data_IF_234988571191
#
_entry.id   IF_234988571191
#
_cell.length_a   1.000
_cell.length_b   1.000
_cell.length_c   1.000
_cell.angle_alpha   90.00
_cell.angle_beta   90.00
_cell.angle_gamma   90.00
#
_symmetry.space_group_name_H-M   'P 1'
#
loop_
_entity.id
_entity.type
_entity.pdbx_description
1 polymer ?
#
# COMPACT_ATOMS: atom_id res chain seq x y z
N UNK A 1 -0.13 12.90 8.29
CA UNK A 1 -0.29 12.38 6.91
C UNK A 1 1.12 12.31 6.42
N UNK A 2 1.84 10.92 5.52
CA UNK A 2 2.81 10.51 5.37
C UNK A 2 3.04 11.41 4.19
N UNK A 3 4.03 11.97 3.93
CA UNK A 3 4.63 13.21 2.87
C UNK A 3 4.91 12.09 1.59
N UNK A 4 4.39 12.70 1.05
CA UNK A 4 4.39 11.72 -0.68
C UNK A 4 5.65 11.18 -0.44
N UNK A 5 7.18 12.13 -0.31
CA UNK A 5 8.77 11.97 -0.63
C UNK A 5 9.03 11.08 0.44
N UNK A 6 8.69 10.30 1.17
CA UNK A 6 8.48 9.57 2.19
C UNK A 6 8.46 8.08 1.60
N UNK A 7 7.33 7.85 1.02
CA UNK A 7 6.85 6.49 0.27
C UNK A 7 7.70 6.16 -0.69
N UNK A 8 8.85 6.08 -1.42
CA UNK A 8 9.68 4.99 -2.18
C UNK A 8 10.64 4.39 -1.12
N UNK A 9 11.17 5.37 -0.08
CA UNK A 9 11.95 4.68 1.24
C UNK A 9 10.97 3.78 1.76
N UNK A 10 10.12 4.04 2.12
CA UNK A 10 9.48 2.96 2.85
C UNK A 10 8.54 1.37 2.19
N UNK A 11 8.12 2.00 0.75
CA UNK A 11 8.22 0.65 -0.44
C UNK A 11 9.71 0.02 -0.45
N UNK A 12 10.95 0.68 -0.49
CA UNK A 12 12.23 -0.17 -0.29
C UNK A 12 12.43 -0.75 0.74
N UNK A 13 12.06 -0.44 2.16
CA UNK A 13 12.19 -1.10 3.22
C UNK A 13 11.10 -1.93 3.77
N UNK A 14 10.05 -1.86 3.04
CA UNK A 14 9.20 -2.97 2.83
C UNK A 14 9.30 -4.12 2.38
N UNK A 15 9.70 -4.17 0.76
CA UNK A 15 10.52 -4.94 0.18
C UNK A 15 11.38 -5.86 0.93
N UNK A 16 12.23 -5.50 1.71
CA UNK A 16 13.08 -6.33 2.51
C UNK A 16 12.55 -7.07 3.35
N UNK A 17 11.25 -6.98 4.08
CA UNK A 17 10.35 -7.43 4.82
C UNK A 17 9.29 -8.26 4.29
N UNK A 18 9.44 -8.15 2.95
CA UNK A 18 8.04 -8.93 2.62
C UNK A 18 8.79 -10.18 1.88
N UNK A 19 7.79 -11.06 2.87
CA UNK A 19 8.69 -12.62 2.17
C UNK A 19 8.27 -13.57 1.43
N UNK A 20 8.18 -14.58 1.23
CA UNK A 20 8.19 -15.63 0.76
C UNK A 20 6.75 -16.06 0.38
N UNK A 21 6.06 -16.36 -0.39
CA UNK A 21 4.48 -16.63 -1.05
C UNK A 21 3.46 -16.67 0.04
N UNK A 22 2.59 -16.50 1.03
CA UNK A 22 2.03 -16.59 1.85
C UNK A 22 0.52 -17.65 1.73
N UNK A 23 1.41 -18.56 1.52
CA UNK A 23 0.95 -20.77 1.74
C UNK A 23 0.79 -21.29 2.84
N UNK A 24 1.27 -20.19 4.30
CA UNK A 24 1.31 -20.93 5.59
C UNK A 24 -0.17 -20.50 6.18
N UNK A 25 -1.11 -21.38 6.85
CA UNK A 25 -2.20 -20.88 7.46
C UNK A 25 -1.66 -20.07 8.94
N UNK A 26 -2.37 -19.18 9.06
CA UNK A 26 -2.10 -18.42 10.11
C UNK A 26 -3.08 -18.71 11.28
N UNK A 27 -3.35 -19.01 12.53
CA UNK A 27 -3.62 -18.93 13.86
C UNK A 27 -4.03 -17.09 14.08
N UNK A 28 -5.45 -16.69 13.64
CA UNK A 28 -5.82 -15.96 14.22
C UNK A 28 -7.68 -15.80 14.78
N UNK A 29 -7.84 -14.82 15.66
CA UNK A 29 -9.22 -15.00 15.83
C UNK A 29 -10.03 -14.06 14.85
N UNK A 30 -9.36 -12.93 14.74
CA UNK A 30 -10.39 -11.63 13.75
C UNK A 30 -9.39 -11.04 12.97
N UNK A 31 -9.59 -11.21 11.61
CA UNK A 31 -9.01 -10.73 10.30
C UNK A 31 -9.92 -9.32 10.39
N UNK A 32 -9.48 -8.49 9.29
CA UNK A 32 -10.02 -7.69 8.73
C UNK A 32 -9.52 -7.63 6.97
N UNK A 33 -10.46 -7.63 6.29
CA UNK A 33 -10.02 -7.82 5.08
C UNK A 33 -11.06 -6.23 4.21
N UNK A 34 -9.49 -5.81 3.70
CA UNK A 34 -9.89 -4.29 3.06
C UNK A 34 -9.40 -4.42 1.36
N UNK A 35 -11.05 -3.95 0.69
CA UNK A 35 -10.74 -4.24 -0.57
C UNK A 35 -10.18 -2.79 -0.95
N UNK A 36 -10.14 -2.53 -2.49
CA UNK A 36 -9.78 -1.52 -3.31
C UNK A 36 -9.86 -0.19 -2.15
N UNK A 37 -8.64 0.82 -2.02
CA UNK A 37 -8.91 1.66 -1.77
C UNK A 37 -8.89 3.30 -2.68
N UNK A 38 -7.73 2.87 -3.93
CA UNK A 38 -7.96 4.12 -4.86
C UNK A 38 -7.84 5.63 -4.42
N UNK A 39 -6.62 6.05 -3.91
CA UNK A 39 -6.39 6.67 -3.51
C UNK A 39 -6.88 7.35 -2.20
N UNK A 40 -8.09 6.69 -1.64
CA UNK A 40 -8.91 7.39 -0.56
C UNK A 40 -8.26 7.41 0.47
N UNK A 41 -7.42 8.01 0.98
CA UNK A 41 -6.25 7.94 1.94
C UNK A 41 -7.32 8.43 3.61
N UNK A 42 -8.25 8.92 3.48
CA UNK A 42 -9.35 8.65 4.46
C UNK A 42 -9.81 8.23 5.20
N UNK A 43 -10.14 7.22 3.93
CA UNK A 43 -11.28 5.50 4.52
C UNK A 43 -9.83 4.78 4.74
N UNK A 44 -8.80 4.39 4.34
CA UNK A 44 -7.31 3.98 4.66
C UNK A 44 -7.39 4.34 5.82
N UNK A 45 -7.06 5.54 6.59
CA UNK A 45 -6.87 6.01 7.61
C UNK A 45 -7.94 6.09 8.55
N UNK A 46 -9.02 6.18 7.77
CA UNK A 46 -10.66 5.55 9.14
C UNK A 46 -10.00 3.75 9.21
N UNK A 47 -9.76 2.83 8.29
CA UNK A 47 -9.57 1.70 8.64
C UNK A 47 -8.76 1.31 9.65
N UNK A 48 -7.47 2.17 9.86
CA UNK A 48 -6.08 1.61 10.75
C UNK A 48 -6.73 2.60 11.81
N UNK A 49 -7.75 3.75 12.14
CA UNK A 49 -7.83 3.97 13.41
C UNK A 49 -8.97 3.18 13.87
N UNK A 50 -10.06 2.79 13.54
CA UNK A 50 -10.98 1.76 13.88
C UNK A 50 -10.70 0.40 14.09
N UNK A 51 -10.22 -0.53 13.28
CA UNK A 51 -9.87 -1.67 13.52
C UNK A 51 -8.53 -2.10 13.71
N UNK A 52 -7.71 -1.48 13.51
CA UNK A 52 -6.04 -2.52 13.49
C UNK A 52 -6.13 -2.65 14.93
N UNK A 53 -6.29 -1.61 15.90
CA UNK A 53 -6.08 -1.96 17.31
C UNK A 53 -6.98 -3.07 17.98
N UNK A 54 -7.94 -3.60 17.31
CA UNK A 54 -8.81 -4.69 17.56
C UNK A 54 -9.11 -5.62 16.57
N UNK A 55 -7.99 -5.82 16.14
CA UNK A 55 -7.69 -6.67 14.73
C UNK A 55 -6.14 -8.06 15.10
N UNK A 56 -6.75 -8.70 15.16
CA UNK A 56 -4.97 -10.23 15.04
C UNK A 56 -4.48 -9.80 13.73
N UNK A 57 -5.23 -9.15 12.55
CA UNK A 57 -4.89 -9.35 11.32
C UNK A 57 -5.20 -8.31 10.32
N UNK A 58 -5.18 -7.49 9.67
CA UNK A 58 -5.34 -6.77 8.48
C UNK A 58 -4.66 -7.32 7.49
N UNK A 59 -5.83 -7.04 6.19
CA UNK A 59 -5.21 -7.98 4.84
C UNK A 59 -5.60 -6.80 3.98
N UNK A 60 -5.02 -5.98 3.26
CA UNK A 60 -5.53 -5.70 2.13
C UNK A 60 -5.03 -6.04 0.38
N UNK A 61 -6.04 -6.31 0.21
CA UNK A 61 -6.47 -6.85 -1.21
C UNK A 61 -5.29 -6.16 -2.47
N UNK A 62 -5.02 -4.70 -2.23
CA UNK A 62 -4.58 -4.51 -3.65
C UNK A 62 -5.19 -3.24 -3.65
N UNK A 63 -5.05 -2.34 -5.07
CA UNK A 63 -5.49 -1.60 -5.94
C UNK A 63 -5.57 -0.08 -4.62
N UNK A 64 -4.46 0.00 -4.62
CA UNK A 64 -4.50 1.65 -3.49
C UNK A 64 -4.12 2.67 -4.31
N UNK A 65 -3.60 2.80 -5.64
CA UNK A 65 -2.86 3.59 -6.62
C UNK A 65 -4.06 4.02 -7.86
N UNK A 66 -4.00 4.82 -8.59
CA UNK A 66 -4.68 5.37 -9.69
C UNK A 66 -5.89 5.80 -9.61
N UNK A 67 -6.94 6.03 -10.27
CA UNK A 67 -8.09 7.06 -9.91
C UNK A 67 -8.08 8.15 -9.23
N UNK A 68 -7.29 8.42 -8.52
CA UNK A 68 -7.17 9.86 -7.86
C UNK A 68 -5.54 10.63 -7.82
N UNK A 69 -5.83 11.61 -7.30
CA UNK A 69 -4.29 12.13 -6.89
C UNK A 69 -3.56 11.90 -5.66
N UNK A 70 -3.62 10.83 -5.00
CA UNK A 70 -3.10 11.06 -3.20
C UNK A 70 -2.80 9.47 -3.42
N UNK A 71 -2.80 8.68 -4.22
CA UNK A 71 -2.08 7.39 -4.85
C UNK A 71 -0.30 6.92 -3.58
N UNK A 72 0.09 8.28 -4.40
CA UNK A 72 1.55 7.91 -3.47
C UNK A 72 1.46 8.09 -2.01
N UNK A 73 0.70 8.82 -1.69
CA UNK A 73 -0.02 8.54 0.53
C UNK A 73 -0.33 7.76 0.39
N UNK A 74 -1.53 7.52 -0.01
CA UNK A 74 -2.10 6.42 0.49
C UNK A 74 -1.60 4.78 0.29
N UNK A 75 -0.47 4.50 -0.58
CA UNK A 75 0.38 3.56 -0.56
C UNK A 75 1.55 3.75 0.46
N UNK A 76 1.79 5.08 0.58
CA UNK A 76 2.67 5.57 2.05
C UNK A 76 2.18 5.03 3.55
N UNK A 77 0.94 5.60 3.29
CA UNK A 77 0.42 5.31 4.84
C UNK A 77 0.47 4.07 4.64
N UNK A 78 0.08 2.87 4.28
CA UNK A 78 -0.44 1.86 3.95
C UNK A 78 1.05 0.79 4.64
N UNK A 79 1.87 1.16 3.72
CA UNK A 79 3.34 0.44 3.86
C UNK A 79 4.00 0.96 4.74
N UNK A 80 3.62 1.98 5.66
CA UNK A 80 4.31 2.83 7.07
C UNK A 80 3.58 1.58 8.17
N UNK A 81 2.21 1.15 8.01
CA UNK A 81 1.41 0.86 9.32
C UNK A 81 1.76 -1.08 8.74
N UNK A 82 2.75 -1.48 8.01
CA UNK A 82 2.81 -2.52 7.70
C UNK A 82 4.56 -2.85 8.19
N UNK A 83 5.40 -1.36 7.86
CA UNK A 83 6.66 -1.32 8.37
C UNK A 83 6.77 -1.42 10.06
N UNK A 84 5.35 -1.00 10.86
CA UNK A 84 4.99 -1.07 12.40
C UNK A 84 5.28 -2.44 12.85
N UNK A 85 4.54 -2.98 12.23
CA UNK A 85 4.05 -4.39 12.01
C UNK A 85 3.81 -5.45 11.48
N UNK A 86 5.02 -5.95 10.32
CA UNK A 86 5.19 -7.24 9.54
C UNK A 86 4.04 -8.37 10.12
N UNK A 87 3.87 -8.86 10.74
CA UNK A 87 3.02 -9.60 11.15
C UNK A 87 1.88 -9.18 11.43
N UNK A 88 0.96 -8.59 11.58
CA UNK A 88 -0.29 -7.88 11.26
C UNK A 88 -0.77 -7.50 10.64
N UNK A 89 -0.02 -6.88 9.56
CA UNK A 89 -0.51 -6.41 8.25
C UNK A 89 0.17 -7.40 7.04
N UNK A 90 -1.06 -7.86 6.03
CA UNK A 90 -0.85 -8.33 4.50
C UNK A 90 -0.95 -7.06 3.86
N UNK A 91 -0.06 -7.14 2.79
CA UNK A 91 -0.50 -6.18 1.46
C UNK A 91 -0.43 -7.27 0.71
N UNK A 92 -1.54 -7.89 -0.65
CA UNK A 92 -1.31 -8.17 -1.40
C UNK A 92 -1.39 -7.68 -2.89
N UNK A 93 -1.01 -7.84 -3.32
CA UNK A 93 -0.75 -6.78 -5.14
C UNK A 93 -1.57 -7.33 -5.67
N UNK A 94 -2.62 -5.77 -6.21
CA UNK A 94 -4.04 -5.83 -7.41
C UNK A 94 -3.39 -5.53 -8.54
N UNK A 95 -4.33 -5.08 -9.60
CA UNK A 95 -4.35 -4.90 -10.88
C UNK A 95 -3.15 -3.52 -11.27
N UNK A 96 -4.06 -2.87 -10.48
CA UNK A 96 -3.62 -1.05 -10.59
C UNK A 96 -2.18 -0.69 -10.04
N UNK A 97 -1.10 -1.98 -9.02
CA UNK A 97 0.31 -1.96 -8.70
C UNK A 97 1.46 -2.59 -9.66
N UNK A 98 0.99 -2.28 -10.87
CA UNK A 98 1.35 -2.61 -12.25
C UNK A 98 1.79 -1.53 -13.19
N UNK A 99 3.03 -1.81 -14.09
CA UNK A 99 3.56 -0.90 -15.22
C UNK A 99 2.73 -1.04 -16.05
N UNK A 100 2.14 -2.04 -16.63
CA UNK A 100 0.85 -2.57 -17.43
C UNK A 100 -0.65 -1.50 -17.21
N UNK A 101 -0.47 -1.20 -16.20
CA UNK A 101 -2.00 -0.46 -15.66
C UNK A 101 -1.72 0.80 -15.55
N UNK A 102 -0.73 1.89 -14.55
CA UNK A 102 -0.52 2.91 -13.95
C UNK A 102 -0.59 3.78 -15.54
N UNK A 103 0.29 3.74 -16.60
CA UNK A 103 0.37 4.68 -17.68
C UNK A 103 -1.07 4.95 -17.89
N UNK A 104 -2.55 4.18 -17.37
CA UNK A 104 -3.50 4.61 -18.20
C UNK A 104 -4.73 5.63 -17.14
N UNK A 105 -4.39 5.28 -15.93
CA UNK A 105 -5.50 5.69 -14.83
C UNK A 105 -4.60 6.86 -13.99
N UNK A 106 -3.43 7.39 -14.10
CA UNK A 106 -2.96 8.47 -13.75
C UNK A 106 -1.67 8.36 -12.51
N UNK A 107 -1.87 7.24 -11.60
CA UNK A 107 -0.32 6.98 -11.04
C UNK A 107 0.73 7.14 -11.70
N UNK A 108 1.10 6.74 -13.07
CA UNK A 108 2.65 7.19 -13.44
C UNK A 108 2.82 8.89 -13.46
N UNK A 109 1.86 9.44 -13.49
CA UNK A 109 1.23 10.90 -14.24
C UNK A 109 1.53 11.72 -12.40
N UNK A 110 0.64 11.44 -11.65
CA UNK A 110 1.34 11.58 -10.20
C UNK A 110 2.75 11.22 -9.64
N UNK A 111 3.02 9.86 -9.84
CA UNK A 111 4.56 9.83 -9.15
C UNK A 111 5.58 10.73 -10.07
N UNK A 112 5.30 11.13 -11.29
CA UNK A 112 6.49 11.91 -12.23
C UNK A 112 6.04 13.42 -11.65
N UNK A 113 4.84 13.59 -11.67
CA UNK A 113 4.60 15.00 -10.83
C UNK A 113 5.16 15.52 -9.45
N UNK A 114 4.91 14.62 -8.81
CA UNK A 114 5.40 14.75 -7.13
C UNK A 114 6.56 14.51 -6.62
N UNK A 115 7.63 13.35 -7.53
CA UNK A 115 8.31 12.55 -6.78
C UNK A 115 9.83 12.80 -8.32
N UNK A 116 9.28 12.97 -9.41
CA UNK A 116 10.34 13.17 -10.69
C UNK A 116 10.16 11.86 -11.23
N UNK A 117 10.31 11.50 -12.67
CA UNK A 117 10.20 10.87 -13.41
C UNK A 117 11.29 9.25 -13.11
N UNK A 118 12.33 9.80 -12.56
CA UNK A 118 13.27 8.41 -12.14
C UNK A 118 12.37 7.67 -10.29
N UNK A 119 11.42 8.55 -10.21
CA UNK A 119 11.21 7.89 -8.91
C UNK A 119 10.10 6.64 -9.18
N UNK A 120 9.24 6.55 -10.04
CA UNK A 120 8.40 5.52 -10.47
C UNK A 120 9.45 4.17 -10.69
N UNK A 121 10.07 3.74 -10.87
CA UNK A 121 11.13 2.79 -10.62
C UNK A 121 11.27 2.54 -9.09
N UNK A 122 10.72 2.92 -8.36
CA UNK A 122 10.68 1.96 -7.03
C UNK A 122 9.26 1.85 -6.29
N UNK A 123 8.08 2.12 -7.28
CA UNK A 123 7.01 1.28 -7.53
C UNK A 123 6.82 0.22 -8.41
N UNK A 124 7.31 -0.04 -9.59
CA UNK A 124 6.98 -1.39 -10.24
C UNK A 124 7.21 -2.29 -10.08
N UNK A 125 8.31 -2.97 -9.10
CA UNK A 125 8.34 -3.79 -8.50
C UNK A 125 7.31 -3.71 -7.27
N UNK A 126 6.74 -3.00 -6.92
CA UNK A 126 5.88 -3.30 -5.57
C UNK A 126 4.50 -4.04 -5.98
#
# INVERSE_FOLDING_TARGET
MIEALETPKLISEAKEKMGKPLLEPREVNRVIFVGDTHTAVDITQTVFDKFYGDSDLVVFLGDYVDRGETGVENLGLITSKFLEDPSKLIMLRGNHESPLTNPYYGFLEEVTEKLGEASYDSFKEF
#
